data_IF_051892706604
#
_entry.id   IF_051892706604
#
_cell.length_a   1.000
_cell.length_b   1.000
_cell.length_c   1.000
_cell.angle_alpha   90.00
_cell.angle_beta   90.00
_cell.angle_gamma   90.00
#
_symmetry.space_group_name_H-M   'P 1'
#
loop_
_entity.id
_entity.type
_entity.pdbx_description
1 polymer ?
#
# COMPACT_ATOMS: atom_id res chain seq x y z
N UNK A 1 -1.02 -24.94 11.63
CA UNK A 1 -2.53 -24.43 11.76
C UNK A 1 -2.33 -23.07 11.21
N UNK A 2 -2.61 -22.55 10.07
CA UNK A 2 -3.20 -21.50 9.25
C UNK A 2 -4.23 -20.55 9.40
N UNK A 3 -4.09 -19.68 9.83
CA UNK A 3 -4.98 -18.74 10.89
C UNK A 3 -6.33 -18.25 9.56
N UNK A 4 -7.42 -18.65 10.22
CA UNK A 4 -8.59 -19.00 9.80
C UNK A 4 -9.34 -17.40 9.38
N UNK A 5 -8.52 -16.34 8.78
CA UNK A 5 -9.19 -15.15 8.13
C UNK A 5 -9.70 -15.36 6.51
N UNK A 6 -10.51 -16.48 6.69
CA UNK A 6 -11.09 -16.71 5.37
C UNK A 6 -12.67 -16.52 5.33
N UNK A 7 -12.70 -15.52 4.25
CA UNK A 7 -14.50 -15.68 4.18
C UNK A 7 -14.97 -16.34 2.87
N UNK A 8 -16.15 -16.69 2.79
CA UNK A 8 -16.61 -17.75 2.00
C UNK A 8 -15.99 -17.73 0.49
N UNK A 9 -16.21 -15.99 0.09
CA UNK A 9 -15.58 -16.08 -1.38
C UNK A 9 -14.53 -15.52 -1.47
N UNK A 10 -13.32 -15.97 -0.63
CA UNK A 10 -11.64 -15.62 -0.35
C UNK A 10 -11.31 -16.28 -1.85
N UNK A 11 -10.38 -15.86 -2.46
CA UNK A 11 -9.27 -16.39 -3.13
C UNK A 11 -8.68 -17.27 -2.57
N UNK A 12 -8.26 -18.59 -2.84
CA UNK A 12 -7.84 -19.62 -1.81
C UNK A 12 -6.05 -19.59 -2.73
N UNK A 13 -5.30 -19.42 -2.12
CA UNK A 13 -3.98 -18.88 -2.27
C UNK A 13 -2.81 -19.83 -1.09
N UNK A 14 -2.17 -20.25 -1.50
CA UNK A 14 -0.78 -20.37 -0.56
C UNK A 14 0.09 -19.22 -0.10
N UNK A 15 0.31 -18.45 -1.13
CA UNK A 15 0.69 -16.61 -0.79
C UNK A 15 0.23 -15.82 -1.54
N UNK A 16 0.03 -14.33 -1.63
CA UNK A 16 -0.45 -13.40 -2.16
C UNK A 16 0.60 -11.95 -1.91
N UNK A 17 1.24 -11.80 -2.91
CA UNK A 17 1.99 -10.51 -3.39
C UNK A 17 1.28 -9.78 -4.40
N UNK A 18 1.20 -8.37 -3.74
CA UNK A 18 0.50 -7.34 -4.22
C UNK A 18 1.93 -6.11 -4.73
N UNK A 19 1.88 -6.57 -6.22
CA UNK A 19 3.36 -5.45 -6.72
C UNK A 19 2.80 -4.27 -7.21
N UNK A 20 2.59 -3.40 -6.80
CA UNK A 20 2.50 -1.91 -6.73
C UNK A 20 0.88 -1.26 -6.25
N UNK A 21 0.32 -1.61 -5.12
CA UNK A 21 -0.45 -1.17 -4.15
C UNK A 21 -0.16 0.36 -4.58
N UNK A 22 -1.15 1.52 -4.73
CA UNK A 22 -1.22 2.71 -5.63
C UNK A 22 -2.51 3.24 -5.07
N UNK A 23 -2.14 4.40 -3.86
CA UNK A 23 -3.46 5.19 -3.41
C UNK A 23 -3.44 6.74 -3.88
N UNK A 24 -3.91 7.41 -4.40
CA UNK A 24 -4.10 8.61 -4.82
C UNK A 24 -4.94 9.45 -3.83
N UNK A 25 -4.85 10.33 -3.62
CA UNK A 25 -6.20 11.00 -3.02
C UNK A 25 -6.23 13.16 -3.34
N UNK A 26 -6.57 13.66 -3.48
CA UNK A 26 -6.78 15.31 -3.51
C UNK A 26 -6.31 15.79 -2.65
N UNK A 27 -6.22 15.73 -1.32
CA UNK A 27 -5.96 16.34 -0.33
C UNK A 27 -4.66 16.13 0.33
N UNK A 28 -3.78 17.10 0.86
CA UNK A 28 -2.56 16.77 2.00
C UNK A 28 -1.57 15.64 1.01
N UNK A 29 -0.79 14.85 1.51
CA UNK A 29 0.49 13.92 0.90
C UNK A 29 -0.15 13.25 0.15
N UNK A 30 -0.32 13.13 -1.33
CA UNK A 30 -1.40 12.91 -2.25
C UNK A 30 -1.13 11.62 -2.76
N UNK A 31 0.12 10.75 -2.53
CA UNK A 31 -0.18 9.55 -2.64
C UNK A 31 1.12 8.82 -2.13
N UNK A 32 0.92 7.39 -2.19
CA UNK A 32 1.90 5.87 -2.18
C UNK A 32 1.58 5.06 -3.06
N UNK A 33 2.84 4.46 -2.87
CA UNK A 33 3.10 3.30 -3.49
C UNK A 33 3.76 2.04 -2.72
N UNK A 34 3.24 1.34 -3.10
CA UNK A 34 4.11 -0.09 -2.01
C UNK A 34 3.71 -1.24 -2.85
N UNK A 35 4.85 -2.70 -2.04
CA UNK A 35 4.84 -3.68 -2.49
C UNK A 35 4.22 -4.53 -1.45
N UNK A 36 3.52 -5.10 -1.42
CA UNK A 36 3.57 -6.78 0.05
C UNK A 36 3.28 -7.88 -0.39
N UNK A 37 4.01 -8.88 0.73
CA UNK A 37 4.15 -10.08 0.30
C UNK A 37 3.26 -10.77 1.78
N UNK A 38 2.22 -11.64 1.66
CA UNK A 38 1.33 -12.39 2.79
C UNK A 38 1.07 -11.25 3.66
N UNK A 39 0.93 -10.10 3.18
CA UNK A 39 0.47 -8.92 4.10
C UNK A 39 1.42 -8.26 5.02
N UNK A 40 2.69 -8.16 4.53
CA UNK A 40 3.95 -7.82 5.13
C UNK A 40 4.17 -6.79 4.09
N UNK A 41 4.63 -5.55 4.58
CA UNK A 41 4.99 -4.08 3.54
C UNK A 41 6.51 -5.02 3.33
N UNK A 42 6.99 -5.14 1.61
CA UNK A 42 8.25 -5.17 1.36
C UNK A 42 9.02 -3.76 1.29
N UNK A 43 8.19 -3.28 0.45
CA UNK A 43 8.58 -1.82 0.18
C UNK A 43 7.81 -0.53 -0.18
N UNK A 44 8.30 0.31 0.24
CA UNK A 44 7.52 1.86 -0.91
C UNK A 44 8.57 2.88 -1.80
N UNK A 45 7.96 3.76 -2.11
CA UNK A 45 8.81 5.02 -3.03
C UNK A 45 8.29 6.17 -2.39
N UNK A 46 9.16 6.74 -1.87
CA UNK A 46 9.66 7.92 -1.50
C UNK A 46 9.35 9.01 -2.81
N UNK A 47 7.80 9.37 -2.49
CA UNK A 47 8.10 9.92 -3.87
C UNK A 47 8.75 11.60 -4.35
N UNK A 48 9.23 12.14 -2.78
CA UNK A 48 9.43 13.24 -2.48
C UNK A 48 11.08 13.05 -3.01
N UNK A 49 11.69 11.90 -2.60
CA UNK A 49 12.91 11.72 -2.65
C UNK A 49 13.16 11.12 -4.20
N UNK A 50 12.25 10.52 -4.23
CA UNK A 50 12.55 9.59 -5.98
C UNK A 50 13.49 8.45 -5.71
N UNK A 51 13.28 7.50 -4.09
CA UNK A 51 13.83 6.27 -4.10
C UNK A 51 13.23 5.65 -3.41
N UNK A 52 13.47 4.01 -4.08
CA UNK A 52 12.79 2.87 -3.34
C UNK A 52 13.49 2.50 -1.69
N UNK A 53 12.56 2.43 -1.14
CA UNK A 53 12.65 2.11 0.76
C UNK A 53 12.36 1.06 1.00
N UNK A 54 13.06 0.15 1.08
CA UNK A 54 12.71 -1.30 1.67
C UNK A 54 12.73 -1.47 2.87
N UNK A 55 11.48 -2.47 3.20
CA UNK A 55 11.30 -2.21 4.60
C UNK A 55 12.19 -3.19 5.76
N UNK A 56 12.93 -4.20 5.11
CA UNK A 56 13.95 -4.51 5.60
C UNK A 56 14.89 -4.07 4.52
N UNK A 57 16.49 -4.07 5.01
CA UNK A 57 17.05 -3.47 4.21
C UNK A 57 17.93 -4.15 3.46
N UNK A 58 17.94 -5.59 3.86
CA UNK A 58 18.61 -6.65 3.22
C UNK A 58 17.90 -6.87 2.15
N UNK A 59 16.16 -7.31 1.49
CA UNK A 59 16.27 -7.42 0.64
C UNK A 59 16.70 -6.50 -0.59
N UNK A 60 17.01 -5.58 -0.39
CA UNK A 60 17.45 -4.37 -1.47
C UNK A 60 18.99 -4.68 -1.85
N UNK A 61 19.12 -6.11 -0.97
CA UNK A 61 20.48 -6.08 -1.65
C UNK A 61 20.27 -7.74 -2.82
N UNK A 62 18.91 -7.95 -2.51
CA UNK A 62 18.67 -9.35 -3.29
C UNK A 62 17.90 -8.66 -4.46
N UNK A 63 17.49 -8.00 -4.56
CA UNK A 63 16.65 -7.42 -5.61
C UNK A 63 16.36 -5.77 -5.75
N UNK A 64 16.46 -5.36 -7.07
CA UNK A 64 15.81 -3.90 -6.58
C UNK A 64 15.29 -3.68 -7.61
N UNK A 65 14.25 -2.36 -7.17
CA UNK A 65 13.29 -2.31 -7.45
C UNK A 65 12.90 -0.77 -8.41
N UNK A 66 13.20 0.13 -9.55
CA UNK A 66 13.23 1.49 -10.13
C UNK A 66 11.86 1.86 -9.12
N UNK A 67 12.15 2.61 -8.51
CA UNK A 67 11.36 3.97 -7.94
C UNK A 67 10.55 4.71 -9.52
N UNK A 68 11.43 4.69 -10.23
CA UNK A 68 10.38 4.96 -11.68
C UNK A 68 8.96 4.46 -11.95
N UNK A 69 8.98 3.21 -11.43
CA UNK A 69 7.92 2.09 -11.42
C UNK A 69 6.55 2.83 -10.54
N UNK A 70 6.71 3.31 -9.14
CA UNK A 70 5.92 3.84 -8.32
C UNK A 70 5.42 5.42 -8.82
N UNK A 71 6.40 5.96 -9.98
CA UNK A 71 6.44 7.73 -9.82
C UNK A 71 5.33 7.66 -11.30
N UNK A 72 5.17 6.46 -12.06
CA UNK A 72 4.52 6.33 -13.21
C UNK A 72 3.23 6.26 -12.71
N UNK A 73 2.67 5.37 -11.70
CA UNK A 73 1.93 5.04 -11.10
C UNK A 73 0.95 5.63 -10.60
N UNK A 74 1.92 6.34 -9.89
CA UNK A 74 0.87 7.43 -9.14
C UNK A 74 0.28 8.63 -10.16
N UNK A 75 0.99 9.03 -11.19
CA UNK A 75 0.51 10.21 -12.45
C UNK A 75 -0.77 8.63 -12.89
N UNK A 76 -0.46 7.85 -13.15
CA UNK A 76 -1.91 7.49 -13.59
C UNK A 76 -2.92 7.55 -12.67
N UNK A 77 -2.79 7.27 -11.44
CA UNK A 77 -3.84 7.32 -10.55
C UNK A 77 -4.19 8.88 -10.06
N UNK A 78 -3.61 9.92 -10.24
CA UNK A 78 -3.99 11.06 -10.53
C UNK A 78 -4.89 11.60 -11.36
N UNK A 79 -4.22 10.66 -13.19
CA UNK A 79 -5.25 11.31 -13.96
C UNK A 79 -6.79 10.57 -13.65
N UNK A 80 -6.47 9.12 -13.24
CA UNK A 80 -7.95 8.51 -12.68
C UNK A 80 -8.64 9.30 -11.89
N UNK A 81 -8.47 9.55 -10.83
CA UNK A 81 -9.04 9.97 -9.68
C UNK A 81 -9.47 11.62 -10.40
N UNK A 82 -9.16 12.13 -11.44
CA UNK A 82 -9.59 13.18 -11.41
C UNK A 82 -10.91 12.73 -12.96
N UNK A 83 -10.67 12.14 -13.54
CA UNK A 83 -12.05 11.42 -13.86
C UNK A 83 -12.70 10.86 -13.23
N UNK A 84 -13.11 9.87 -12.04
CA UNK A 84 -13.31 9.25 -11.35
C UNK A 84 -14.63 10.06 -10.65
N UNK A 85 -13.69 11.13 -9.52
CA UNK A 85 -14.24 12.40 -9.41
C UNK A 85 -15.33 13.11 -9.87
N UNK A 86 -15.15 13.16 -11.17
CA UNK A 86 -16.08 13.89 -12.52
C UNK A 86 -17.56 12.80 -12.62
N UNK A 87 -16.86 11.55 -12.85
CA UNK A 87 -17.83 10.55 -13.33
C UNK A 87 -18.72 10.00 -11.91
N UNK A 88 -18.62 10.46 -10.60
CA UNK A 88 -19.17 9.97 -9.46
C UNK A 88 -19.95 11.16 -9.05
N UNK A 89 -19.98 12.84 -10.03
CA UNK A 89 -20.85 13.88 -9.41
C UNK A 89 -19.79 14.49 -8.09
N UNK A 90 -18.59 13.89 -8.05
CA UNK A 90 -18.16 14.90 -6.96
C UNK A 90 -18.14 14.28 -5.52
N UNK A 91 -18.93 12.88 -5.63
CA UNK A 91 -19.01 12.49 -4.31
C UNK A 91 -17.26 12.22 -3.45
N UNK A 92 -17.89 12.65 -2.30
CA UNK A 92 -16.57 12.67 -2.16
C UNK A 92 -15.92 10.88 -0.82
N UNK A 93 -15.27 10.73 -0.45
CA UNK A 93 -14.99 9.51 1.01
C UNK A 93 -15.77 9.63 2.33
N UNK A 94 -16.15 8.64 2.83
CA UNK A 94 -16.70 8.68 4.12
C UNK A 94 -15.55 8.22 5.03
N UNK A 95 -15.74 9.49 5.84
CA UNK A 95 -14.47 9.26 7.11
C UNK A 95 -14.92 8.02 8.18
N UNK A 96 -14.38 7.17 8.37
CA UNK A 96 -14.06 5.57 8.76
C UNK A 96 -13.24 6.13 10.52
N UNK A 97 -13.85 6.15 11.62
CA UNK A 97 -12.70 5.98 12.68
C UNK A 97 -12.06 4.86 13.06
N UNK A 98 -11.01 5.35 12.85
CA UNK A 98 -9.93 4.15 13.33
C UNK A 98 -9.46 3.38 14.79
N UNK A 99 -9.70 1.87 14.61
CA UNK A 99 -9.43 1.41 16.31
C UNK A 99 -7.67 1.42 16.27
N UNK A 100 -7.68 1.70 17.48
CA UNK A 100 -6.09 2.00 18.04
C UNK A 100 -6.06 0.69 18.94
N UNK A 101 -4.93 -0.50 19.13
CA UNK A 101 -4.79 -1.34 19.94
C UNK A 101 -3.39 -1.18 20.24
N UNK A 102 -2.54 -1.21 21.77
CA UNK A 102 -1.18 -1.13 22.16
C UNK A 102 -1.07 -2.68 22.86
N UNK A 103 -0.55 -3.15 22.46
CA UNK A 103 0.73 -4.32 22.99
C UNK A 103 2.32 -4.29 22.88
N UNK A 104 2.69 -4.65 23.81
CA UNK A 104 4.09 -4.97 24.06
C UNK A 104 4.45 -5.81 22.99
N UNK A 105 5.73 -5.15 22.27
CA UNK A 105 6.60 -6.32 21.37
C UNK A 105 6.71 -7.44 21.80
N UNK A 106 7.43 -7.66 22.95
CA UNK A 106 8.06 -8.60 24.06
C UNK A 106 7.76 -8.61 25.35
N UNK A 107 7.67 -9.71 25.98
CA UNK A 107 7.08 -9.76 27.44
C UNK A 107 7.93 -8.54 28.41
N UNK A 108 6.97 -8.10 28.97
CA UNK A 108 7.73 -6.92 30.03
C UNK A 108 7.39 -7.84 31.45
N UNK A 109 8.88 -8.17 31.86
CA UNK A 109 8.81 -8.71 33.49
C UNK A 109 9.08 -7.23 34.36
#
# INVERSE_FOLDING_TARGET
VLSPCGGEFDIKANHVGSYGITVYQSYGPNGQFTFEFDGDEELYVDLGKKETVWRIPEFGQLVNVEPQDGLQNIAVEKFNLDLLTKRSNFTPATNEVPEVTVFPKSPVL
#
